data_IF_345367098140
#
_entry.id   IF_345367098140
#
_cell.length_a   1.000
_cell.length_b   1.000
_cell.length_c   1.000
_cell.angle_alpha   90.00
_cell.angle_beta   90.00
_cell.angle_gamma   90.00
#
_symmetry.space_group_name_H-M   'P 1'
#
loop_
_entity.id
_entity.type
_entity.pdbx_description
1 polymer ?
#
# COMPACT_ATOMS: atom_id res chain seq x y z
N UNK A 1 6.02 -23.26 -24.03
CA UNK A 1 5.25 -21.70 -22.94
C UNK A 1 5.78 -20.74 -23.96
N UNK A 2 5.16 -19.91 -24.57
CA UNK A 2 5.76 -18.96 -25.06
C UNK A 2 5.79 -17.64 -24.09
N UNK A 3 7.53 -17.29 -24.41
CA UNK A 3 8.25 -15.82 -23.68
C UNK A 3 6.71 -14.91 -23.08
N UNK A 4 5.98 -14.68 -24.47
CA UNK A 4 5.02 -13.56 -24.07
C UNK A 4 3.90 -13.90 -22.99
N UNK A 5 3.79 -15.16 -22.90
CA UNK A 5 2.35 -15.24 -21.73
C UNK A 5 3.11 -15.71 -20.42
N UNK A 6 3.99 -15.70 -20.30
CA UNK A 6 5.17 -15.83 -19.37
C UNK A 6 5.36 -14.63 -18.31
N UNK A 7 5.55 -13.59 -19.22
CA UNK A 7 5.35 -12.15 -18.96
C UNK A 7 4.17 -11.29 -18.40
N UNK A 8 3.58 -11.51 -19.08
CA UNK A 8 1.81 -11.57 -18.67
C UNK A 8 1.77 -12.24 -17.46
N UNK A 9 1.82 -13.23 -16.78
CA UNK A 9 1.36 -13.68 -15.65
C UNK A 9 1.85 -13.16 -14.69
N UNK A 10 3.40 -12.19 -14.68
CA UNK A 10 3.70 -11.80 -13.27
C UNK A 10 2.79 -10.35 -13.06
N UNK A 11 2.11 -9.75 -13.82
CA UNK A 11 0.99 -8.45 -13.28
C UNK A 11 -0.01 -9.15 -13.20
N UNK A 12 -0.86 -10.64 -13.64
CA UNK A 12 -2.55 -11.20 -13.84
C UNK A 12 -2.48 -11.88 -12.30
N UNK A 13 -1.03 -12.75 -12.15
CA UNK A 13 -1.17 -13.71 -11.37
C UNK A 13 -1.92 -13.41 -9.59
N UNK A 14 -0.92 -12.71 -9.01
CA UNK A 14 -1.53 -12.31 -8.38
C UNK A 14 -2.88 -11.33 -7.96
N UNK A 15 -2.59 -10.26 -8.63
CA UNK A 15 -4.05 -9.97 -8.92
C UNK A 15 -5.27 -10.61 -9.03
N UNK A 16 -5.54 -11.93 -9.68
CA UNK A 16 -6.31 -13.11 -10.11
C UNK A 16 -6.64 -13.22 -8.84
N UNK A 17 -5.55 -14.16 -7.88
CA UNK A 17 -5.09 -14.68 -6.90
C UNK A 17 -6.37 -13.92 -5.66
N UNK A 18 -6.55 -12.58 -5.79
CA UNK A 18 -7.35 -12.00 -4.86
C UNK A 18 -8.62 -11.55 -5.20
N UNK A 19 -9.29 -12.05 -6.67
CA UNK A 19 -10.14 -11.77 -7.11
C UNK A 19 -10.38 -9.74 -7.74
N UNK A 20 -9.10 -9.23 -8.55
CA UNK A 20 -8.97 -7.99 -8.99
C UNK A 20 -8.47 -8.36 -9.86
N UNK A 21 -8.82 -7.26 -10.74
CA UNK A 21 -7.67 -6.59 -12.44
C UNK A 21 -6.64 -6.34 -11.74
N UNK A 22 -5.31 -6.47 -12.69
CA UNK A 22 -4.23 -5.60 -12.34
C UNK A 22 -4.70 -4.09 -12.73
N UNK A 23 -5.30 -3.52 -12.64
CA UNK A 23 -5.59 -2.02 -12.46
C UNK A 23 -5.96 -1.89 -11.19
N UNK A 24 -7.11 -2.65 -10.92
CA UNK A 24 -7.72 -2.71 -9.08
C UNK A 24 -6.80 -2.91 -8.23
N UNK A 25 -6.10 -3.65 -8.79
CA UNK A 25 -4.96 -3.84 -7.58
C UNK A 25 -3.49 -2.84 -7.17
N UNK A 26 -3.37 -2.30 -8.76
CA UNK A 26 -2.38 -1.80 -8.86
C UNK A 26 -2.78 -0.02 -8.31
N UNK A 27 -4.17 -0.05 -8.67
CA UNK A 27 -4.56 1.45 -7.99
C UNK A 27 -4.67 1.56 -6.50
N UNK A 28 -4.92 0.40 -5.92
CA UNK A 28 -5.33 0.24 -4.57
C UNK A 28 -3.48 0.09 -3.80
N UNK A 29 -2.53 -0.72 -4.15
CA UNK A 29 -1.23 -0.55 -4.36
C UNK A 29 -0.80 1.15 -4.51
N UNK A 30 -0.80 1.56 -4.99
CA UNK A 30 -0.37 3.24 -5.31
C UNK A 30 -1.09 3.89 -4.15
N UNK A 31 -2.50 3.93 -3.98
CA UNK A 31 -2.87 4.52 -3.37
C UNK A 31 -2.59 3.97 -1.64
N UNK A 32 -2.08 2.92 -1.55
CA UNK A 32 -1.11 2.39 0.01
C UNK A 32 -0.60 3.14 0.21
N UNK A 33 0.55 3.51 -0.53
CA UNK A 33 1.98 3.55 -0.93
C UNK A 33 1.87 4.82 -0.38
N UNK A 34 0.89 6.12 -1.11
CA UNK A 34 0.94 7.39 -1.16
C UNK A 34 0.28 7.79 0.61
N UNK A 35 -0.72 6.82 1.62
CA UNK A 35 -0.83 6.68 2.57
C UNK A 35 0.33 6.56 3.65
N UNK A 36 1.25 5.51 2.89
CA UNK A 36 2.80 5.40 4.01
C UNK A 36 3.48 6.06 3.77
N UNK A 37 3.34 6.99 2.63
CA UNK A 37 4.39 8.16 2.71
C UNK A 37 4.12 9.48 3.65
N UNK A 38 2.78 9.46 4.10
CA UNK A 38 2.19 10.66 4.66
C UNK A 38 2.70 10.24 6.36
N UNK A 39 2.55 8.83 6.60
CA UNK A 39 3.28 8.88 7.93
C UNK A 39 4.43 8.94 8.07
N UNK A 40 5.15 8.66 6.79
CA UNK A 40 6.97 9.28 6.85
C UNK A 40 7.07 10.75 6.74
N UNK A 41 6.20 11.14 6.55
CA UNK A 41 6.18 12.97 6.71
C UNK A 41 5.82 13.26 8.25
N UNK A 42 4.85 12.65 8.38
CA UNK A 42 4.11 12.93 9.83
C UNK A 42 5.21 12.45 10.69
N UNK A 43 5.94 11.32 10.55
CA UNK A 43 7.30 11.11 11.48
C UNK A 43 8.08 12.03 11.45
N UNK A 44 8.90 12.51 10.26
CA UNK A 44 9.61 13.63 10.28
C UNK A 44 9.42 15.01 10.99
N UNK A 45 8.13 15.15 10.73
CA UNK A 45 7.50 16.04 11.09
C UNK A 45 7.44 16.21 13.09
N UNK A 46 6.87 15.14 13.48
CA UNK A 46 7.19 14.65 15.10
C UNK A 46 8.15 15.09 15.33
N UNK A 47 9.17 14.30 14.41
CA UNK A 47 10.89 13.95 15.03
C UNK A 47 11.48 15.80 15.14
N UNK A 48 10.97 16.57 14.63
CA UNK A 48 11.67 17.80 14.63
C UNK A 48 10.28 18.59 15.76
N UNK A 49 9.31 18.12 15.63
CA UNK A 49 8.41 19.19 16.52
C UNK A 49 7.34 18.39 17.86
N UNK A 50 8.18 17.39 18.64
CA UNK A 50 7.86 16.39 19.13
C UNK A 50 6.04 17.08 19.69
N UNK A 51 5.74 17.47 19.66
CA UNK A 51 4.56 18.00 20.33
C UNK A 51 3.15 17.82 18.96
N UNK A 52 3.62 18.06 17.75
CA UNK A 52 2.45 17.85 16.89
C UNK A 52 2.76 16.07 16.35
N UNK A 53 1.47 15.86 15.96
CA UNK A 53 1.97 14.92 15.08
C UNK A 53 1.54 13.53 15.89
N UNK A 54 1.83 13.82 17.43
CA UNK A 54 1.97 12.61 18.50
C UNK A 54 1.60 10.89 18.34
N UNK A 55 0.84 11.07 17.54
CA UNK A 55 -0.01 9.59 17.37
C UNK A 55 -0.49 9.41 15.89
N UNK A 56 -0.30 10.25 15.17
CA UNK A 56 -0.85 10.05 13.69
C UNK A 56 -0.34 8.94 13.27
N UNK A 57 1.38 8.83 13.26
CA UNK A 57 1.85 7.88 11.94
C UNK A 57 1.25 6.43 13.11
N UNK A 58 1.37 5.98 13.82
CA UNK A 58 1.41 4.77 15.14
C UNK A 58 -0.85 4.31 14.97
N UNK A 59 -1.42 5.17 14.78
CA UNK A 59 -2.57 4.94 14.52
C UNK A 59 -2.95 5.07 12.79
N UNK A 60 -1.96 5.64 12.10
CA UNK A 60 -2.47 5.66 10.63
C UNK A 60 -1.77 4.13 9.86
N UNK A 61 -0.53 3.92 10.91
CA UNK A 61 -0.29 2.50 9.95
C UNK A 61 -0.88 1.45 10.99
N UNK A 62 -1.54 1.63 11.97
CA UNK A 62 -2.11 0.08 12.47
C UNK A 62 -3.76 0.54 11.76
N UNK A 63 -4.27 1.29 11.31
CA UNK A 63 -5.22 1.48 10.12
C UNK A 63 -4.76 0.63 8.92
N UNK A 64 -3.95 1.13 8.20
CA UNK A 64 -3.15 1.18 6.66
C UNK A 64 -2.92 -0.71 6.66
N UNK A 65 -2.29 -1.28 7.61
CA UNK A 65 -2.36 -2.84 8.57
C UNK A 65 -3.81 -3.48 8.16
N UNK A 66 -4.56 -2.93 8.78
CA UNK A 66 -5.83 -3.85 8.47
C UNK A 66 -6.62 -3.80 7.32
N UNK A 67 -5.99 -2.36 6.66
CA UNK A 67 -6.72 -2.15 5.29
C UNK A 67 -6.34 -3.26 4.24
N UNK A 68 -4.99 -3.15 4.05
CA UNK A 68 -4.44 -4.23 3.10
C UNK A 68 -4.85 -5.61 3.31
N UNK A 69 -4.87 -5.88 4.83
CA UNK A 69 -5.33 -7.66 4.67
C UNK A 69 -6.37 -7.78 4.31
N UNK A 70 -7.70 -6.84 4.17
CA UNK A 70 -9.12 -6.42 3.65
C UNK A 70 -8.92 -6.91 2.13
N UNK A 71 -7.62 -7.24 1.62
CA UNK A 71 -7.78 -7.25 -0.02
C UNK A 71 -6.22 -8.46 -0.23
N UNK A 72 -5.86 -9.11 0.78
CA UNK A 72 -4.85 -9.76 0.87
C UNK A 72 -4.97 -11.48 0.59
#
# INVERSE_FOLDING_TARGET
MNMYSCFKKLFTEHPASVDETYLQHMGFAVRYALQLGLCTMAAIVHSIFPFLLTNYCSKKVAYLNRWVKTRD
#
